data_IF_098243213941
#
_entry.id   IF_098243213941
#
_cell.length_a   1.000
_cell.length_b   1.000
_cell.length_c   1.000
_cell.angle_alpha   90.00
_cell.angle_beta   90.00
_cell.angle_gamma   90.00
#
_symmetry.space_group_name_H-M   'P 1'
#
loop_
_entity.id
_entity.type
_entity.pdbx_description
1 polymer ?
#
# COMPACT_ATOMS: atom_id res chain seq x y z
N UNK A 1 -5.70 -16.89 3.91
CA UNK A 1 -4.92 -15.20 3.54
C UNK A 1 -6.41 -14.71 3.08
N UNK A 2 -7.10 -15.50 2.14
CA UNK A 2 -8.14 -14.71 1.65
C UNK A 2 -9.59 -14.60 2.89
N UNK A 3 -9.95 -15.17 3.89
CA UNK A 3 -10.89 -15.35 4.87
C UNK A 3 -10.44 -14.24 5.85
N UNK A 4 -9.26 -13.85 6.04
CA UNK A 4 -8.19 -12.84 6.63
C UNK A 4 -9.02 -11.36 6.19
N UNK A 5 -8.97 -11.23 4.62
CA UNK A 5 -9.52 -10.04 3.84
C UNK A 5 -10.75 -9.58 3.64
N UNK A 6 -11.66 -10.86 4.09
CA UNK A 6 -12.98 -10.88 3.92
C UNK A 6 -13.49 -10.62 5.59
N UNK A 7 -12.97 -10.73 6.73
CA UNK A 7 -12.62 -10.31 7.99
C UNK A 7 -12.63 -8.42 8.48
N UNK A 8 -11.33 -8.37 7.67
CA UNK A 8 -11.12 -6.91 7.68
C UNK A 8 -12.34 -6.23 6.89
N UNK A 9 -12.62 -6.75 5.82
CA UNK A 9 -14.00 -5.99 5.13
C UNK A 9 -15.16 -5.94 6.06
N UNK A 10 -15.04 -6.93 6.61
CA UNK A 10 -16.53 -6.75 8.19
C UNK A 10 -16.37 -6.35 9.52
N UNK A 11 -14.78 -5.83 8.95
CA UNK A 11 -14.65 -5.37 10.71
C UNK A 11 -14.87 -3.42 10.70
N UNK A 12 -13.86 -3.29 9.34
CA UNK A 12 -14.31 -1.60 8.84
C UNK A 12 -15.34 -1.42 7.80
N UNK A 13 -16.94 -1.77 7.87
CA UNK A 13 -18.10 -1.75 7.41
C UNK A 13 -18.15 0.10 7.03
N UNK A 14 -18.00 0.69 8.15
CA UNK A 14 -18.44 2.08 8.11
C UNK A 14 -18.28 3.14 7.97
N UNK A 15 -16.59 3.25 7.05
CA UNK A 15 -16.03 4.38 6.80
C UNK A 15 -15.03 4.38 5.58
N UNK A 16 -14.85 3.13 4.96
CA UNK A 16 -13.77 3.16 4.31
C UNK A 16 -13.82 2.03 3.17
N UNK A 17 -13.71 2.30 1.51
CA UNK A 17 -13.59 1.38 0.85
C UNK A 17 -12.30 0.64 0.48
N UNK A 18 -12.02 -0.47 1.29
CA UNK A 18 -10.61 -1.09 1.60
C UNK A 18 -10.66 -1.34 0.08
N UNK A 19 -9.70 -1.16 -0.31
CA UNK A 19 -8.75 -1.51 -2.00
C UNK A 19 -8.22 -3.02 -1.96
N UNK A 20 -8.29 -4.37 -1.73
CA UNK A 20 -7.69 -5.08 -1.89
C UNK A 20 -7.10 -5.32 -3.07
N UNK A 21 -5.27 -5.76 -2.72
CA UNK A 21 -4.37 -5.53 -4.23
C UNK A 21 -3.36 -7.07 -3.41
N UNK A 22 -3.32 -7.89 -4.94
CA UNK A 22 -2.40 -9.10 -4.95
C UNK A 22 -1.15 -8.69 -5.92
N UNK A 23 0.16 -9.50 -5.75
CA UNK A 23 0.90 -9.10 -6.96
C UNK A 23 0.62 -10.81 -7.48
N UNK A 24 0.68 -10.28 -8.81
CA UNK A 24 0.21 -11.18 -9.42
C UNK A 24 1.45 -11.55 -10.84
N UNK A 25 1.60 -13.04 -10.55
CA UNK A 25 2.04 -13.56 -11.53
C UNK A 25 0.86 -14.69 -12.62
N UNK A 26 1.53 -14.87 -14.08
CA UNK A 26 0.33 -15.52 -14.33
C UNK A 26 -0.03 -17.29 -13.87
N UNK A 27 1.10 -17.80 -13.18
CA UNK A 27 1.05 -19.02 -12.42
C UNK A 27 0.22 -18.79 -11.06
N UNK A 28 0.07 -17.54 -10.09
CA UNK A 28 -0.31 -16.85 -9.18
C UNK A 28 -1.43 -16.88 -9.10
N UNK A 29 -1.88 -15.86 -10.22
CA UNK A 29 -3.25 -15.94 -10.66
C UNK A 29 -4.35 -16.80 -10.74
N UNK A 30 -3.67 -17.76 -11.06
CA UNK A 30 -4.46 -19.15 -11.38
C UNK A 30 -4.64 -20.44 -10.03
N UNK A 31 -3.63 -20.14 -9.33
CA UNK A 31 -3.72 -20.27 -7.93
C UNK A 31 -4.29 -19.69 -6.79
N UNK A 32 -4.04 -18.88 -6.92
CA UNK A 32 -4.84 -17.85 -5.76
C UNK A 32 -5.90 -17.44 -6.23
N UNK A 33 -6.38 -17.52 -7.89
CA UNK A 33 -7.40 -16.59 -8.37
C UNK A 33 -8.59 -17.74 -7.87
N UNK A 34 -8.29 -19.40 -7.85
CA UNK A 34 -9.33 -20.14 -7.38
C UNK A 34 -9.16 -20.37 -5.76
N UNK A 35 -7.93 -19.97 -5.26
CA UNK A 35 -8.51 -20.26 -3.99
C UNK A 35 -9.44 -18.99 -3.20
N UNK A 36 -9.28 -17.88 -4.21
CA UNK A 36 -10.20 -16.44 -3.88
C UNK A 36 -11.83 -17.12 -4.31
N UNK A 37 -12.10 -17.57 -5.41
CA UNK A 37 -13.36 -17.84 -5.82
C UNK A 37 -14.40 -19.28 -4.42
N UNK A 38 -13.26 -20.14 -4.21
CA UNK A 38 -13.54 -21.12 -3.51
C UNK A 38 -14.02 -20.46 -1.90
N UNK A 39 -13.45 -19.36 -1.80
CA UNK A 39 -13.46 -18.04 -0.23
C UNK A 39 -14.52 -17.87 -0.72
N UNK A 40 -14.93 -17.29 -1.77
CA UNK A 40 -16.13 -16.11 -1.97
C UNK A 40 -17.51 -17.01 -2.15
N UNK A 41 -17.19 -18.05 -2.91
CA UNK A 41 -18.62 -19.02 -2.70
C UNK A 41 -18.86 -19.35 -1.41
N UNK A 42 -18.15 -19.50 -0.17
CA UNK A 42 -18.36 -19.87 0.83
C UNK A 42 -18.72 -18.35 1.43
N UNK A 43 -18.57 -17.46 1.33
CA UNK A 43 -18.88 -16.08 2.04
C UNK A 43 -20.18 -15.38 1.00
N UNK A 44 -20.63 -15.82 0.21
CA UNK A 44 -21.28 -15.53 -0.67
C UNK A 44 -21.20 -14.23 -1.25
N UNK A 45 -20.05 -13.88 -1.65
CA UNK A 45 -19.60 -12.50 -1.72
C UNK A 45 -18.26 -12.71 -2.53
N UNK A 46 -18.33 -12.08 -3.94
CA UNK A 46 -16.86 -11.25 -4.51
C UNK A 46 -16.10 -10.54 -3.66
N UNK A 47 -14.52 -11.02 -3.39
CA UNK A 47 -13.75 -9.78 -2.81
C UNK A 47 -13.31 -8.89 -3.67
N UNK A 48 -13.60 -7.17 -3.84
CA UNK A 48 -12.53 -6.83 -4.80
C UNK A 48 -11.28 -6.36 -4.96
N UNK A 49 -10.24 -7.37 -5.05
CA UNK A 49 -9.10 -7.69 -5.21
C UNK A 49 -8.59 -6.93 -6.83
N UNK A 50 -7.47 -6.09 -6.48
CA UNK A 50 -6.98 -5.88 -7.94
C UNK A 50 -5.71 -6.46 -7.71
N UNK A 51 -5.66 -7.21 -8.99
CA UNK A 51 -3.62 -7.94 -9.44
C UNK A 51 -2.65 -7.01 -10.03
N UNK A 52 -1.88 -6.50 -9.62
CA UNK A 52 -0.58 -6.21 -9.83
C UNK A 52 0.38 -6.53 -10.31
N UNK A 53 0.43 -6.57 -11.88
CA UNK A 53 1.42 -6.95 -12.90
C UNK A 53 2.70 -6.43 -12.94
N UNK A 54 2.85 -5.57 -12.34
CA UNK A 54 4.11 -4.78 -12.67
C UNK A 54 5.18 -5.30 -12.63
N UNK A 55 6.50 -5.46 -13.43
CA UNK A 55 7.81 -5.87 -13.20
C UNK A 55 8.39 -5.07 -11.97
N UNK A 56 8.31 -5.48 -10.84
CA UNK A 56 9.26 -5.02 -9.72
C UNK A 56 10.77 -4.84 -10.25
N UNK A 57 10.92 -3.78 -9.38
CA UNK A 57 12.73 -3.71 -9.11
C UNK A 57 13.04 -4.05 -8.14
N UNK A 58 14.33 -4.17 -7.74
CA UNK A 58 14.97 -4.38 -6.52
C UNK A 58 13.77 -4.91 -5.67
N UNK A 59 14.04 -5.23 -4.68
CA UNK A 59 13.29 -5.69 -3.74
C UNK A 59 14.00 -4.75 -2.40
N UNK A 60 15.08 -4.57 -1.99
CA UNK A 60 16.03 -3.68 -1.30
C UNK A 60 15.66 -2.30 -1.58
N UNK A 61 16.25 -2.18 -2.80
CA UNK A 61 15.96 -0.35 -2.72
C UNK A 61 14.66 0.24 -2.85
N UNK A 62 13.26 -0.69 -3.15
CA UNK A 62 12.06 -0.11 -3.09
C UNK A 62 11.74 -0.25 -1.35
N UNK A 63 12.24 -0.91 -0.48
CA UNK A 63 11.83 -1.36 0.74
C UNK A 63 12.38 -0.01 1.43
N UNK A 64 14.04 0.16 0.64
CA UNK A 64 14.39 1.25 1.52
C UNK A 64 13.93 2.70 1.36
N UNK A 65 13.31 3.13 0.17
CA UNK A 65 12.23 4.27 0.07
C UNK A 65 11.65 4.50 1.33
N UNK A 66 11.11 4.11 2.00
CA UNK A 66 9.61 3.84 2.90
C UNK A 66 10.86 4.43 4.17
N UNK A 67 12.22 4.51 4.58
CA UNK A 67 12.44 5.22 5.54
C UNK A 67 12.27 6.64 5.40
N UNK A 68 12.18 6.97 4.99
CA UNK A 68 11.89 8.51 4.49
C UNK A 68 10.26 9.00 4.94
N UNK A 69 9.49 7.83 4.87
CA UNK A 69 8.39 7.90 5.43
C UNK A 69 7.98 7.77 7.11
N UNK A 70 8.79 7.01 7.26
CA UNK A 70 9.03 6.67 8.86
C UNK A 70 10.00 7.86 9.59
N UNK A 71 11.15 8.19 8.93
CA UNK A 71 11.31 9.44 9.53
C UNK A 71 10.47 10.59 9.71
N UNK A 72 9.64 10.86 8.73
CA UNK A 72 8.63 12.03 8.70
C UNK A 72 7.86 11.65 9.54
N UNK A 73 7.49 10.58 10.31
CA UNK A 73 6.31 10.24 10.77
C UNK A 73 5.22 10.09 10.37
N UNK A 74 5.13 9.57 8.92
CA UNK A 74 3.77 9.73 7.83
C UNK A 74 3.33 7.95 7.81
N UNK A 75 4.22 7.21 8.34
CA UNK A 75 3.91 5.85 8.37
C UNK A 75 3.84 5.75 9.93
N UNK A 76 2.36 4.99 10.44
CA UNK A 76 1.74 5.02 12.07
C UNK A 76 1.43 3.27 12.17
N UNK A 77 2.04 3.11 13.55
CA UNK A 77 1.16 1.54 13.97
C UNK A 77 0.13 1.94 14.80
N UNK A 78 -0.81 1.08 14.78
CA UNK A 78 -2.01 1.60 15.70
C UNK A 78 -1.81 0.89 17.41
N UNK A 79 -1.42 1.41 17.96
CA UNK A 79 -1.24 1.24 19.56
C UNK A 79 -2.38 0.23 20.12
N UNK A 80 -3.38 -0.19 19.95
CA UNK A 80 -4.24 -1.06 20.67
C UNK A 80 -3.84 -2.57 19.82
N UNK A 81 -3.38 -2.31 18.90
CA UNK A 81 -2.95 -3.82 18.31
C UNK A 81 -1.42 -3.66 18.69
N UNK A 82 -0.94 -3.21 19.48
CA UNK A 82 0.86 -3.41 19.50
C UNK A 82 1.14 -5.01 19.93
N UNK A 83 0.22 -5.31 20.43
CA UNK A 83 0.51 -6.83 20.87
C UNK A 83 0.23 -7.56 20.51
N UNK A 84 -0.34 -7.69 19.33
CA UNK A 84 -0.54 -8.55 18.05
C UNK A 84 0.53 -8.92 17.55
N UNK A 85 0.46 -10.51 17.26
CA UNK A 85 1.60 -11.28 17.17
C UNK A 85 1.96 -10.69 15.51
N UNK A 86 1.28 -10.55 14.76
CA UNK A 86 1.50 -9.85 13.22
C UNK A 86 2.19 -8.55 13.28
N UNK A 87 1.72 -7.52 14.16
CA UNK A 87 2.36 -6.36 14.53
C UNK A 87 3.29 -6.48 14.90
N UNK A 88 3.81 -7.34 15.78
CA UNK A 88 5.36 -7.83 16.78
C UNK A 88 5.89 -8.00 15.31
N UNK A 89 5.75 -9.32 14.73
CA UNK A 89 6.32 -10.10 13.41
C UNK A 89 6.71 -9.04 12.59
N UNK A 90 5.82 -7.68 11.79
CA UNK A 90 6.07 -7.25 11.24
C UNK A 90 6.96 -5.53 11.38
N UNK A 91 7.25 -5.45 12.79
CA UNK A 91 7.99 -4.87 13.32
C UNK A 91 9.47 -4.98 13.22
N UNK A 92 9.21 -6.25 13.52
CA UNK A 92 10.83 -7.26 13.43
C UNK A 92 11.23 -7.19 12.67
N UNK A 93 10.21 -7.24 11.45
CA UNK A 93 10.89 -7.43 10.07
C UNK A 93 11.70 -6.41 9.93
N UNK A 94 10.84 -4.81 9.57
CA UNK A 94 11.65 -3.84 9.45
C UNK A 94 12.68 -3.33 10.41
N UNK A 95 12.77 -4.10 11.68
CA UNK A 95 13.77 -3.39 11.99
C UNK A 95 15.39 -4.29 11.70
N UNK A 96 14.80 -5.68 11.68
CA UNK A 96 16.12 -6.93 10.54
C UNK A 96 16.33 -6.58 9.29
N UNK A 97 15.51 -5.68 8.72
CA UNK A 97 15.36 -5.03 7.50
C UNK A 97 17.42 -4.60 6.73
N UNK A 98 18.26 -5.72 7.06
CA UNK A 98 19.33 -4.99 6.53
C UNK A 98 19.74 -6.16 5.22
N UNK A 99 20.94 -5.19 4.03
CA UNK A 99 21.15 -6.13 3.38
C UNK A 99 22.00 -7.09 3.20
N UNK A 100 21.28 -8.91 3.54
CA UNK A 100 21.96 -9.55 3.40
C UNK A 100 21.68 -10.43 4.81
N UNK A 101 20.38 -9.61 5.28
CA UNK A 101 19.97 -10.36 6.30
C UNK A 101 19.05 -11.87 5.78
N UNK A 102 19.02 -12.37 6.04
CA UNK A 102 17.85 -13.93 5.88
C UNK A 102 16.58 -13.72 6.40
N UNK A 103 16.37 -12.63 7.13
CA UNK A 103 14.95 -12.23 7.58
C UNK A 103 13.90 -12.79 6.69
N UNK A 104 12.47 -13.19 7.07
CA UNK A 104 11.68 -12.94 5.92
C UNK A 104 10.84 -11.66 5.76
N UNK A 105 11.52 -10.99 4.37
CA UNK A 105 10.91 -9.51 3.69
C UNK A 105 9.57 -9.64 3.37
N UNK A 106 8.86 -10.61 3.18
CA UNK A 106 7.77 -10.59 2.72
C UNK A 106 6.19 -9.09 3.33
N UNK A 107 6.28 -9.24 4.49
CA UNK A 107 5.51 -8.15 5.21
C UNK A 107 6.15 -6.70 5.18
N UNK A 108 7.31 -6.56 5.06
CA UNK A 108 8.16 -4.65 3.66
C UNK A 108 7.45 -4.56 2.20
N UNK A 109 7.69 -5.93 2.32
CA UNK A 109 7.59 -5.76 0.50
C UNK A 109 5.66 -5.48 0.32
N UNK A 110 4.98 -6.29 0.72
CA UNK A 110 3.24 -6.32 0.68
C UNK A 110 3.51 -4.55 1.42
N UNK A 111 3.87 -4.48 2.11
CA UNK A 111 3.72 -3.22 2.81
C UNK A 111 4.25 -1.66 1.46
N UNK A 112 5.25 -2.16 0.88
CA UNK A 112 5.63 -1.10 -0.33
C UNK A 112 4.97 -1.11 -1.17
N UNK A 113 4.05 -2.58 -1.24
CA UNK A 113 3.05 -2.83 -2.45
C UNK A 113 1.84 -1.77 -2.29
N UNK A 114 1.33 -1.58 -0.85
CA UNK A 114 0.19 -0.88 -0.36
C UNK A 114 0.41 0.11 -0.75
N UNK A 115 2.00 0.90 -0.22
CA UNK A 115 2.29 2.33 -0.11
C UNK A 115 2.36 2.87 -2.05
N UNK A 116 2.95 1.72 -2.52
CA UNK A 116 2.69 2.11 -4.25
C UNK A 116 1.31 2.28 -4.84
N UNK A 117 0.19 1.50 -4.41
CA UNK A 117 -1.01 1.47 -4.45
C UNK A 117 -2.25 2.73 -4.10
N UNK A 118 -1.77 3.01 -2.77
CA UNK A 118 -2.23 4.25 -2.54
C UNK A 118 -1.59 6.09 -3.19
N UNK A 119 -0.35 5.82 -3.92
CA UNK A 119 0.32 6.87 -4.63
C UNK A 119 -0.31 7.09 -5.45
N UNK A 120 -0.71 6.22 -6.10
CA UNK A 120 -0.91 5.89 -7.62
C UNK A 120 -2.69 5.97 -7.59
N UNK A 121 -3.53 5.88 -6.99
CA UNK A 121 -5.02 6.49 -6.69
C UNK A 121 -5.08 7.91 -6.62
N UNK A 122 -3.93 8.12 -5.22
CA UNK A 122 -4.00 9.27 -4.69
C UNK A 122 -3.33 10.41 -5.06
N UNK A 123 -3.08 10.34 -6.61
CA UNK A 123 -2.63 11.59 -7.06
C UNK A 123 -3.50 12.58 -7.24
N UNK A 124 -2.48 13.76 -6.39
CA UNK A 124 -3.31 15.04 -5.72
C UNK A 124 -2.78 15.47 -6.73
N UNK A 125 -3.76 16.01 -7.50
CA UNK A 125 -3.92 17.09 -8.83
C UNK A 125 -3.16 17.95 -8.38
N UNK A 126 -2.48 18.02 -8.27
CA UNK A 126 -1.10 19.61 -8.07
C UNK A 126 -2.53 20.47 -8.72
N UNK A 127 -3.05 21.32 -7.75
CA UNK A 127 -3.73 22.18 -7.67
C UNK A 127 -3.13 23.20 -9.00
N UNK A 128 -3.96 23.28 -10.22
CA UNK A 128 -2.74 23.72 -11.30
C UNK A 128 -2.15 24.83 -11.10
N UNK A 129 -0.40 24.91 -11.53
CA UNK A 129 0.24 25.91 -11.43
C UNK A 129 -0.39 27.20 -11.03
N UNK A 130 -0.91 27.94 -10.06
CA UNK A 130 -0.95 29.05 -9.94
C UNK A 130 -0.65 30.29 -10.79
N UNK A 131 -0.61 30.67 -11.35
CA UNK A 131 0.09 31.83 -12.64
C UNK A 131 -0.73 32.40 -12.24
N UNK A 132 0.00 33.82 -11.43
CA UNK A 132 0.08 34.79 -10.96
C UNK A 132 -0.55 35.84 -12.37
N UNK A 133 -1.38 36.24 -12.57
CA UNK A 133 -1.86 36.99 -14.24
C UNK A 133 -0.94 38.29 -14.21
N UNK A 134 0.46 38.53 -14.14
CA UNK A 134 1.43 39.48 -14.35
C UNK A 134 0.15 40.87 -14.61
N UNK A 135 -0.16 41.78 -13.77
CA UNK A 135 -0.86 42.80 -14.39
C UNK A 135 0.11 44.00 -14.93
N UNK A 136 0.88 44.07 -16.24
CA UNK A 136 1.73 44.64 -16.68
C UNK A 136 1.13 46.52 -16.97
N UNK A 137 1.93 47.22 -15.64
CA UNK A 137 1.74 48.67 -15.48
C UNK A 137 1.97 49.78 -16.73
N UNK A 138 1.11 50.61 -16.93
CA UNK A 138 1.48 50.95 -18.33
C UNK A 138 2.23 52.49 -18.09
N UNK A 139 1.48 52.89 -16.68
CA UNK A 139 2.47 53.88 -16.22
C UNK A 139 4.36 53.73 -16.18
N UNK A 140 4.53 54.21 -17.39
CA UNK A 140 5.72 54.74 -17.69
C UNK A 140 6.16 56.06 -16.94
N UNK A 141 6.85 55.89 -15.45
CA UNK A 141 7.51 57.33 -14.95
C UNK A 141 8.18 58.06 -15.69
N UNK A 142 8.06 59.11 -16.06
CA UNK A 142 8.58 60.40 -17.27
C UNK A 142 9.99 60.29 -15.80
#
# INVERSE_FOLDING_TARGET
MWEHAYDIDDEYEDYTVIQHCMEANFIQEEVHGKELDNVADDKGRQLRCKYDYRSKGDKHDRISTLDSLFERGLVRFNILRKNNAGMKLLRSQFLAFEKGSHVNDDGPDAFEGAVWMCDKGGKRRASGTRGGKYKKSKTRSM
#
